data_IF_891933649784
#
_entry.id   IF_891933649784
#
_cell.length_a   1.000
_cell.length_b   1.000
_cell.length_c   1.000
_cell.angle_alpha   90.00
_cell.angle_beta   90.00
_cell.angle_gamma   90.00
#
_symmetry.space_group_name_H-M   'P 1'
#
loop_
_entity.id
_entity.type
_entity.pdbx_description
1 polymer ?
#
# COMPACT_ATOMS: atom_id res chain seq x y z
N UNK A 1 -12.55 -9.62 22.12
CA UNK A 1 -11.04 -9.37 21.22
C UNK A 1 -10.25 -9.17 21.90
N UNK A 2 -9.18 -9.72 21.21
CA UNK A 2 -7.92 -9.73 21.85
C UNK A 2 -7.58 -8.00 21.88
N UNK A 3 -6.87 -8.10 23.13
CA UNK A 3 -6.10 -6.62 23.89
C UNK A 3 -5.52 -6.16 23.29
N UNK A 4 -4.94 -6.83 21.71
CA UNK A 4 -4.27 -6.12 20.64
C UNK A 4 -5.10 -5.15 19.91
N UNK A 5 -6.11 -5.27 19.73
CA UNK A 5 -7.00 -5.24 18.70
C UNK A 5 -8.24 -4.05 19.07
N UNK A 6 -8.46 -4.30 20.71
CA UNK A 6 -9.75 -3.79 21.33
C UNK A 6 -9.93 -2.04 20.59
N UNK A 7 -9.19 -1.18 20.17
CA UNK A 7 -8.85 -0.05 19.88
C UNK A 7 -8.39 0.23 18.33
N UNK A 8 -9.37 0.29 17.54
CA UNK A 8 -9.32 0.67 16.74
C UNK A 8 -9.29 1.99 16.49
N UNK A 9 -7.93 3.14 15.35
CA UNK A 9 -8.18 4.78 15.47
C UNK A 9 -9.05 4.90 14.34
N UNK A 10 -8.70 4.18 12.96
CA UNK A 10 -9.03 4.54 11.70
C UNK A 10 -10.60 3.66 11.34
N UNK A 11 -11.71 4.28 10.12
CA UNK A 11 -12.48 3.52 10.17
C UNK A 11 -12.46 2.33 9.19
N UNK A 12 -13.70 1.68 9.69
CA UNK A 12 -13.72 0.34 9.45
C UNK A 12 -14.71 -0.27 8.31
N UNK A 13 -15.35 -0.58 7.24
CA UNK A 13 -16.12 -0.47 6.80
C UNK A 13 -16.14 -2.09 6.44
N UNK A 14 -17.84 -2.81 6.64
CA UNK A 14 -18.18 -4.21 6.34
C UNK A 14 -17.69 -4.72 4.96
N UNK A 15 -18.20 -3.86 4.18
CA UNK A 15 -18.40 -4.70 2.17
C UNK A 15 -19.15 -5.38 2.38
N UNK A 16 -20.25 -5.56 2.91
CA UNK A 16 -21.08 -6.52 3.64
C UNK A 16 -21.72 -6.87 1.79
N UNK A 17 -22.32 -6.20 0.77
CA UNK A 17 -22.43 -6.91 -0.35
C UNK A 17 -21.23 -6.91 -1.57
N UNK A 18 -19.57 -7.06 -1.01
CA UNK A 18 -18.65 -7.64 -1.99
C UNK A 18 -18.47 -6.20 -3.08
N UNK A 19 -18.90 -5.11 -2.92
CA UNK A 19 -18.75 -4.48 -3.85
C UNK A 19 -17.05 -4.15 -3.57
N UNK A 20 -16.52 -3.50 -2.51
CA UNK A 20 -15.25 -3.23 -2.75
C UNK A 20 -14.65 -4.26 -3.02
N UNK A 21 -14.63 -5.43 -2.70
CA UNK A 21 -13.53 -6.13 -2.69
C UNK A 21 -13.46 -7.06 -4.36
N UNK A 22 -14.80 -6.85 -4.92
CA UNK A 22 -14.83 -7.03 -6.08
C UNK A 22 -14.22 -5.70 -6.77
N UNK A 23 -14.65 -4.72 -6.69
CA UNK A 23 -13.85 -3.72 -8.16
C UNK A 23 -12.14 -3.70 -7.52
N UNK A 24 -11.73 -4.38 -6.45
CA UNK A 24 -10.00 -4.08 -6.16
C UNK A 24 -10.03 -5.00 -7.15
N UNK A 25 -10.86 -6.43 -7.57
CA UNK A 25 -10.41 -7.98 -8.04
C UNK A 25 -9.74 -8.44 -7.00
N UNK A 26 -9.85 -8.67 -5.77
CA UNK A 26 -9.25 -9.40 -4.52
C UNK A 26 -10.31 -10.43 -3.90
N UNK A 27 -11.73 -10.85 -4.38
CA UNK A 27 -12.92 -11.37 -4.08
C UNK A 27 -12.70 -12.58 -4.16
N UNK A 28 -12.48 -13.39 -3.84
CA UNK A 28 -12.84 -15.15 -3.75
C UNK A 28 -14.31 -15.42 -4.17
N UNK A 29 -14.53 -15.86 -5.22
CA UNK A 29 -15.97 -15.67 -5.42
C UNK A 29 -16.51 -17.57 -4.78
N UNK A 30 -15.38 -18.64 -5.00
CA UNK A 30 -15.54 -19.57 -4.68
C UNK A 30 -15.37 -20.18 -2.90
N UNK A 31 -14.88 -18.94 -2.21
CA UNK A 31 -14.16 -18.70 -1.00
C UNK A 31 -15.23 -17.80 -0.48
N UNK A 32 -15.93 -17.25 -0.95
CA UNK A 32 -16.84 -15.96 -0.43
C UNK A 32 -15.82 -14.97 0.64
N UNK A 33 -14.75 -14.75 0.77
CA UNK A 33 -13.53 -14.11 1.07
C UNK A 33 -12.59 -13.72 0.60
N UNK A 34 -12.08 -12.51 0.88
CA UNK A 34 -11.39 -11.42 -0.10
C UNK A 34 -9.67 -12.30 0.25
N UNK A 35 -8.70 -11.69 -0.72
CA UNK A 35 -7.20 -11.78 -0.28
C UNK A 35 -7.05 -10.76 0.70
N UNK A 36 -5.84 -10.71 0.91
CA UNK A 36 -4.82 -9.98 2.20
C UNK A 36 -4.74 -8.71 1.42
N UNK A 37 -5.66 -7.57 0.25
CA UNK A 37 -4.86 -6.70 -0.73
C UNK A 37 -4.84 -5.62 0.17
N UNK A 38 -4.15 -4.32 -0.01
CA UNK A 38 -3.66 -3.79 0.36
C UNK A 38 -3.61 -2.36 -0.67
N UNK A 39 -4.20 -1.17 -0.87
CA UNK A 39 -3.76 0.03 -1.58
C UNK A 39 -3.75 1.07 -1.51
N UNK A 40 -2.38 1.92 -1.99
CA UNK A 40 -2.20 3.45 -1.74
C UNK A 40 -2.98 4.34 -2.32
N UNK A 41 -3.73 4.88 -2.19
CA UNK A 41 -4.65 5.41 -3.53
C UNK A 41 -3.81 7.19 -2.82
N UNK A 42 -3.64 8.26 -4.09
CA UNK A 42 -2.91 9.57 -4.13
C UNK A 42 -4.17 10.51 -3.52
N UNK A 43 -4.13 11.59 -3.57
CA UNK A 43 -4.93 12.76 -3.18
C UNK A 43 -5.82 12.72 -4.59
N UNK A 44 -5.11 12.34 -5.33
CA UNK A 44 -5.98 13.04 -6.60
C UNK A 44 -6.66 11.41 -7.60
N UNK A 45 -7.15 10.45 -6.30
CA UNK A 45 -7.96 9.12 -6.29
C UNK A 45 -7.61 7.88 -7.50
N UNK A 46 -5.99 8.11 -7.45
CA UNK A 46 -5.17 7.15 -7.98
C UNK A 46 -4.30 6.26 -7.43
N UNK A 47 -4.42 4.93 -7.32
CA UNK A 47 -3.64 3.79 -6.49
C UNK A 47 -2.37 3.92 -7.25
N UNK A 48 -1.44 4.51 -6.37
CA UNK A 48 -0.03 4.50 -6.32
C UNK A 48 0.85 3.00 -6.21
N UNK A 49 0.61 2.26 -5.42
CA UNK A 49 1.18 0.58 -4.78
C UNK A 49 -0.10 -0.10 -4.53
N UNK A 50 0.20 -1.15 -4.19
CA UNK A 50 -0.76 -1.81 -4.32
C UNK A 50 -0.36 -3.47 -3.97
N UNK A 51 -0.64 -4.28 -3.09
CA UNK A 51 0.10 -5.50 -2.93
C UNK A 51 -0.92 -6.17 -2.51
N UNK A 52 -1.31 -7.94 -2.99
CA UNK A 52 -2.03 -8.81 -2.86
C UNK A 52 -1.87 -10.28 -2.17
N UNK A 53 -1.83 -10.57 -1.28
CA UNK A 53 -1.29 -11.78 -1.13
C UNK A 53 -2.24 -12.58 -0.58
N UNK A 54 -1.63 -13.89 -0.55
CA UNK A 54 -2.51 -14.87 -0.74
C UNK A 54 -2.77 -15.45 0.85
N UNK A 55 -4.07 -15.47 1.11
CA UNK A 55 -4.89 -15.98 2.59
C UNK A 55 -3.50 -16.28 3.60
N UNK A 56 -2.44 -17.53 3.15
CA UNK A 56 -1.69 -17.97 4.39
C UNK A 56 -0.54 -16.70 4.20
N UNK A 57 -0.47 -15.88 3.59
CA UNK A 57 0.79 -15.29 3.53
C UNK A 57 0.67 -13.45 4.45
N UNK A 58 1.22 -13.22 5.29
CA UNK A 58 0.91 -12.35 6.28
C UNK A 58 1.92 -10.99 5.39
N UNK A 59 1.03 -9.73 6.27
CA UNK A 59 1.79 -8.32 5.70
C UNK A 59 2.42 -7.67 6.50
N UNK A 60 3.49 -7.06 5.68
CA UNK A 60 4.79 -6.66 6.52
C UNK A 60 4.16 -4.99 6.62
N UNK A 61 3.53 -4.68 8.20
CA UNK A 61 3.35 -3.29 8.62
C UNK A 61 4.29 -2.25 8.51
N UNK A 62 5.93 -2.68 8.87
CA UNK A 62 6.75 -1.28 8.76
C UNK A 62 6.99 -1.30 7.53
N UNK A 63 6.76 -2.20 6.17
CA UNK A 63 6.99 -2.47 4.76
C UNK A 63 5.57 -1.46 4.21
N UNK A 64 4.60 -1.78 4.73
CA UNK A 64 3.60 -0.83 4.15
C UNK A 64 3.72 0.82 4.91
N UNK A 65 4.23 1.00 5.90
CA UNK A 65 4.39 2.22 6.30
C UNK A 65 5.31 2.88 5.06
N UNK A 66 6.63 2.38 5.53
CA UNK A 66 7.35 2.89 4.59
C UNK A 66 7.71 2.96 3.37
N UNK A 67 6.22 2.26 2.42
CA UNK A 67 5.82 2.37 1.09
C UNK A 67 5.01 3.45 1.32
N UNK A 68 4.00 4.00 2.29
CA UNK A 68 3.02 5.09 2.48
C UNK A 68 4.08 5.65 2.54
N UNK A 69 5.16 6.51 3.32
CA UNK A 69 5.57 7.80 3.87
C UNK A 69 6.59 7.85 1.91
N UNK A 70 6.74 6.81 1.39
CA UNK A 70 7.54 6.65 0.04
C UNK A 70 6.76 7.90 -1.01
N UNK A 71 5.10 7.16 -1.09
CA UNK A 71 4.48 7.76 -1.45
C UNK A 71 4.18 8.96 -1.45
N UNK A 72 3.60 9.44 -0.27
CA UNK A 72 4.11 11.11 0.21
C UNK A 72 5.29 11.88 -0.21
N UNK A 73 5.60 11.18 -0.01
CA UNK A 73 7.11 12.15 0.00
C UNK A 73 7.51 12.50 -2.05
N UNK A 74 7.03 11.49 -2.25
CA UNK A 74 7.06 11.43 -3.63
C UNK A 74 6.08 12.42 -4.24
N UNK A 75 4.73 12.41 -3.62
CA UNK A 75 3.89 13.22 -3.99
C UNK A 75 4.42 14.59 -4.03
N UNK A 76 4.51 15.44 -2.46
CA UNK A 76 5.13 16.36 -2.40
C UNK A 76 6.52 16.93 -2.99
N UNK A 77 7.49 15.92 -3.61
CA UNK A 77 8.64 16.22 -4.63
C UNK A 77 8.65 15.59 -5.84
N UNK A 78 7.95 16.16 -6.96
CA UNK A 78 7.19 14.88 -8.12
C UNK A 78 8.52 15.19 -8.50
N UNK A 79 9.49 15.83 -8.61
CA UNK A 79 10.69 16.01 -9.35
C UNK A 79 11.83 14.65 -8.72
N UNK A 80 11.45 13.69 -7.58
CA UNK A 80 12.48 12.63 -6.69
C UNK A 80 11.90 11.20 -6.67
N UNK A 81 12.59 10.32 -6.61
CA UNK A 81 12.51 9.14 -6.72
C UNK A 81 13.25 8.49 -5.68
N UNK A 82 12.29 8.04 -4.88
CA UNK A 82 12.79 6.84 -3.82
C UNK A 82 12.80 5.99 -4.04
N UNK A 83 14.45 5.31 -3.64
CA UNK A 83 15.28 4.33 -4.13
C UNK A 83 13.75 2.90 -3.29
N UNK A 84 14.24 1.55 -3.58
CA UNK A 84 13.66 0.86 -3.18
C UNK A 84 13.49 0.51 -1.95
N UNK A 85 14.64 1.07 -1.00
CA UNK A 85 15.13 0.53 0.29
C UNK A 85 14.58 2.15 0.99
N UNK A 86 14.22 3.19 0.37
CA UNK A 86 14.39 4.60 0.98
C UNK A 86 13.20 4.31 2.36
N UNK A 87 14.17 5.10 2.84
CA UNK A 87 13.10 5.91 4.53
C UNK A 87 12.83 7.17 4.76
N UNK A 88 12.23 7.64 5.95
CA UNK A 88 12.47 8.98 5.98
C UNK A 88 13.18 9.73 6.44
N UNK A 89 14.23 10.78 5.75
CA UNK A 89 15.35 10.87 6.01
C UNK A 89 16.11 10.67 4.69
N UNK A 90 16.39 9.79 4.25
CA UNK A 90 16.96 9.23 3.12
C UNK A 90 16.95 9.84 2.23
N UNK A 91 18.07 9.60 1.12
CA UNK A 91 18.33 10.39 0.06
C UNK A 91 17.83 10.08 -0.97
N UNK A 92 17.18 10.96 -2.00
CA UNK A 92 16.36 10.34 -2.80
C UNK A 92 17.28 10.47 -4.40
N UNK A 93 17.06 10.45 -5.68
CA UNK A 93 17.41 10.40 -6.61
C UNK A 93 16.43 11.21 -7.32
N UNK A 94 17.07 11.66 -8.68
CA UNK A 94 16.12 13.02 -9.45
C UNK A 94 16.02 11.64 -10.77
N UNK A 95 15.56 12.12 -11.63
CA UNK A 95 15.13 10.95 -12.89
C UNK A 95 16.58 11.24 -14.18
N UNK A 96 17.40 10.59 -14.45
CA UNK A 96 18.09 10.34 -15.85
C UNK A 96 18.58 9.01 -15.58
N UNK A 97 19.28 9.19 -17.02
CA UNK A 97 19.93 7.85 -17.62
C UNK A 97 20.79 7.09 -16.82
N UNK A 98 21.47 7.97 -16.14
CA UNK A 98 22.09 6.93 -15.32
C UNK A 98 21.75 6.85 -14.14
N UNK A 99 20.66 6.72 -13.81
CA UNK A 99 19.93 6.06 -12.69
C UNK A 99 19.63 4.77 -12.99
N UNK A 100 19.87 4.19 -14.55
CA UNK A 100 18.87 2.70 -14.92
C UNK A 100 19.92 1.95 -14.01
N UNK A 101 19.33 1.03 -13.76
CA UNK A 101 20.01 -0.69 -12.91
C UNK A 101 20.32 0.40 -11.52
N UNK A 102 19.98 1.35 -11.09
CA UNK A 102 20.52 1.73 -9.77
C UNK A 102 19.61 1.77 -8.42
N UNK A 103 18.11 1.95 -9.19
CA UNK A 103 17.14 1.71 -8.16
C UNK A 103 16.91 0.39 -7.66
#
# INVERSE_FOLDING_TARGET
ASDRIKKIAYPMLADTTHVLSRDFEVYIEAAGVAERGTFIVNPEGKIVSYEVNAGNVGRNADELLRKLQACQFVHEHGDEVCPAKWQPGAETLKPSLDLVGQL
#
